data_IF_625697355183
#
_entry.id   IF_625697355183
#
_cell.length_a   1.000
_cell.length_b   1.000
_cell.length_c   1.000
_cell.angle_alpha   90.00
_cell.angle_beta   90.00
_cell.angle_gamma   90.00
#
_symmetry.space_group_name_H-M   'P 1'
#
loop_
_entity.id
_entity.type
_entity.pdbx_description
1 polymer ?
#
# COMPACT_ATOMS: atom_id res chain seq x y z
N UNK A 1 4.08 -11.80 7.58
CA UNK A 1 4.51 -10.36 7.15
C UNK A 1 3.11 -9.83 6.72
N UNK A 2 2.26 -8.98 7.47
CA UNK A 2 1.05 -7.84 7.08
C UNK A 2 1.47 -7.36 5.34
N UNK A 3 0.12 -6.75 5.30
CA UNK A 3 -0.50 -6.41 4.28
C UNK A 3 0.55 -4.58 3.46
N UNK A 4 0.82 -4.11 4.82
CA UNK A 4 1.67 -2.28 4.53
C UNK A 4 3.29 -2.55 4.56
N UNK A 5 3.24 -3.90 5.32
CA UNK A 5 4.96 -4.50 5.25
C UNK A 5 5.29 -5.05 3.66
N UNK A 6 4.37 -5.65 2.97
CA UNK A 6 4.37 -6.39 1.56
C UNK A 6 4.32 -5.07 0.65
N UNK A 7 3.38 -4.37 0.96
CA UNK A 7 3.48 -3.06 -0.17
C UNK A 7 4.70 -1.96 -0.22
N UNK A 8 5.13 -2.25 1.00
CA UNK A 8 6.21 -1.29 1.42
C UNK A 8 7.53 -1.68 0.71
N UNK A 9 7.45 -3.27 0.55
CA UNK A 9 8.85 -4.23 -0.06
C UNK A 9 8.51 -4.09 -1.53
N UNK A 10 7.19 -4.10 -2.03
CA UNK A 10 6.84 -3.79 -3.47
C UNK A 10 6.82 -2.42 -4.05
N UNK A 11 6.98 -1.45 -3.35
CA UNK A 11 7.14 -0.07 -3.34
C UNK A 11 8.85 0.21 -3.95
N UNK A 12 9.65 -0.31 -3.04
CA UNK A 12 10.57 -0.15 -2.69
C UNK A 12 11.28 -1.34 -4.33
N UNK A 13 10.89 -2.49 -4.33
CA UNK A 13 11.47 -2.63 -5.22
C UNK A 13 11.16 -2.45 -6.87
N UNK A 14 10.04 -2.05 -7.03
CA UNK A 14 9.64 -1.70 -8.02
C UNK A 14 10.22 -0.26 -8.37
N UNK A 15 10.70 0.94 -7.39
CA UNK A 15 11.08 2.48 -7.81
C UNK A 15 12.59 1.68 -8.27
N UNK A 16 13.42 0.91 -7.50
CA UNK A 16 14.69 0.31 -7.75
C UNK A 16 14.46 -0.30 -9.01
N UNK A 17 13.49 -1.05 -9.54
CA UNK A 17 14.08 -1.80 -10.51
C UNK A 17 13.57 -0.61 -12.25
N UNK A 18 12.64 0.18 -11.84
CA UNK A 18 12.48 1.22 -12.92
C UNK A 18 13.55 2.17 -12.51
N UNK A 19 14.24 2.59 -11.40
CA UNK A 19 15.35 3.86 -11.62
C UNK A 19 16.79 3.55 -12.36
N UNK A 20 16.91 1.75 -12.53
CA UNK A 20 17.97 1.08 -13.01
C UNK A 20 17.63 1.01 -14.92
N UNK A 21 16.13 1.47 -14.91
CA UNK A 21 15.67 1.54 -16.29
C UNK A 21 15.39 2.45 -17.35
N UNK A 22 15.30 3.86 -15.85
CA UNK A 22 15.35 5.03 -17.05
C UNK A 22 14.79 6.39 -16.09
N UNK A 23 13.81 5.86 -15.31
CA UNK A 23 13.40 6.91 -13.96
C UNK A 23 14.19 7.26 -13.29
N UNK A 24 14.84 8.53 -13.98
CA UNK A 24 15.51 8.47 -12.60
C UNK A 24 14.83 10.00 -11.37
N UNK A 25 14.58 10.60 -12.03
CA UNK A 25 14.18 11.78 -10.71
C UNK A 25 12.89 11.90 -10.35
N UNK A 26 12.57 12.55 -8.83
CA UNK A 26 11.37 12.43 -8.40
C UNK A 26 10.18 12.79 -9.02
N UNK A 27 10.53 13.84 -10.01
CA UNK A 27 8.89 13.87 -10.99
C UNK A 27 9.08 12.75 -11.63
N UNK A 28 9.94 12.30 -12.23
CA UNK A 28 9.37 10.65 -13.81
C UNK A 28 9.34 9.91 -12.34
N UNK A 29 9.56 9.96 -11.48
CA UNK A 29 9.05 8.96 -10.41
C UNK A 29 7.64 9.01 -10.22
N UNK A 30 7.06 9.88 -10.09
CA UNK A 30 5.48 10.31 -9.53
C UNK A 30 4.89 10.44 -11.24
N UNK A 31 5.31 10.72 -12.04
CA UNK A 31 4.84 10.96 -13.42
C UNK A 31 4.35 8.74 -13.93
N UNK A 32 5.44 8.08 -13.51
CA UNK A 32 5.48 6.19 -13.74
C UNK A 32 4.60 6.18 -12.50
N UNK A 33 4.57 6.58 -11.02
CA UNK A 33 3.34 5.90 -10.15
C UNK A 33 2.03 6.47 -10.74
N UNK A 34 1.89 7.54 -10.82
CA UNK A 34 0.68 7.80 -11.70
C UNK A 34 -0.51 7.12 -12.92
N UNK A 35 0.81 6.87 -13.46
CA UNK A 35 0.94 6.12 -14.82
C UNK A 35 -0.45 4.83 -14.71
N UNK A 36 0.14 4.10 -13.77
CA UNK A 36 -0.46 2.74 -13.13
C UNK A 36 -1.74 3.42 -12.27
N UNK A 37 -2.04 4.09 -11.37
CA UNK A 37 -2.80 4.24 -10.94
C UNK A 37 -4.17 5.13 -10.99
N UNK A 38 -3.98 6.00 -12.30
CA UNK A 38 -4.98 6.52 -12.93
C UNK A 38 -5.59 5.28 -13.49
N UNK A 39 -5.08 4.09 -14.18
CA UNK A 39 -5.98 3.53 -14.83
C UNK A 39 -6.01 2.76 -13.92
N UNK A 40 -6.22 2.09 -12.98
CA UNK A 40 -6.56 1.19 -11.63
C UNK A 40 -7.97 2.55 -11.16
N UNK A 41 -7.69 3.30 -11.05
CA UNK A 41 -8.79 4.37 -10.19
C UNK A 41 -9.18 5.06 -11.21
N UNK A 42 -9.68 4.53 -12.25
CA UNK A 42 -10.74 5.88 -13.32
C UNK A 42 -10.25 7.31 -13.16
N UNK A 43 -8.47 7.15 -14.09
CA UNK A 43 -8.10 8.82 -13.82
C UNK A 43 -8.27 9.19 -12.44
N UNK A 44 -7.82 8.49 -11.68
CA UNK A 44 -7.12 9.55 -10.60
C UNK A 44 -6.01 9.61 -9.98
N UNK A 45 -5.26 10.59 -10.19
CA UNK A 45 -4.14 10.46 -9.53
C UNK A 45 -4.04 10.21 -8.05
N UNK A 46 -2.77 10.13 -7.34
CA UNK A 46 -2.50 9.83 -6.18
C UNK A 46 -2.79 11.09 -5.30
N UNK A 47 -2.62 12.09 -5.98
CA UNK A 47 -3.07 13.61 -5.10
C UNK A 47 -4.76 13.88 -5.43
N UNK A 48 -4.89 12.79 -6.32
CA UNK A 48 -6.72 13.29 -6.35
C UNK A 48 -7.69 12.33 -5.19
N UNK A 49 -6.98 10.92 -5.31
CA UNK A 49 -7.33 9.80 -4.53
C UNK A 49 -7.48 10.45 -2.93
N UNK A 50 -5.96 11.15 -2.26
CA UNK A 50 -5.43 12.04 -1.41
C UNK A 50 -6.84 12.72 -0.79
N UNK A 51 -7.33 13.56 -1.97
CA UNK A 51 -8.38 14.90 -1.95
C UNK A 51 -9.49 14.25 -2.10
N UNK A 52 -10.17 12.96 -1.85
CA UNK A 52 -11.31 12.12 -2.09
C UNK A 52 -11.37 11.59 -1.02
N UNK A 53 -10.12 11.20 -0.15
CA UNK A 53 -10.28 10.38 1.03
C UNK A 53 -9.76 11.55 2.32
N UNK A 54 -10.07 12.90 2.05
CA UNK A 54 -10.04 14.19 2.53
C UNK A 54 -8.36 13.65 3.66
N UNK A 55 -7.52 13.20 3.07
CA UNK A 55 -5.82 13.37 3.91
C UNK A 55 -5.25 13.97 3.46
N UNK A 56 -4.27 14.65 4.43
CA UNK A 56 -3.26 15.76 3.93
C UNK A 56 -2.31 15.42 2.77
N UNK A 57 -1.53 16.16 2.28
CA UNK A 57 -0.89 16.28 1.16
C UNK A 57 0.31 14.92 1.09
N UNK A 58 0.99 15.25 2.46
CA UNK A 58 1.85 14.83 3.11
C UNK A 58 1.67 13.17 3.37
N UNK A 59 0.43 12.87 3.59
CA UNK A 59 -0.27 11.70 3.64
C UNK A 59 0.82 10.86 3.30
N UNK A 60 0.97 9.53 3.44
CA UNK A 60 0.62 8.35 2.86
C UNK A 60 -0.73 7.76 2.54
N UNK A 61 -0.74 7.78 1.04
CA UNK A 61 -2.47 7.53 0.78
C UNK A 61 -3.02 5.37 1.27
N UNK A 62 -1.43 5.32 1.13
CA UNK A 62 -1.92 3.54 1.24
C UNK A 62 -2.12 3.14 2.43
N UNK A 63 -2.00 4.08 3.68
CA UNK A 63 -1.96 4.09 5.47
C UNK A 63 -3.30 4.34 5.55
N UNK A 64 -4.41 4.67 4.22
CA UNK A 64 -5.63 5.10 4.28
C UNK A 64 -6.73 4.45 3.67
N UNK A 65 -6.19 2.39 3.29
CA UNK A 65 -6.99 2.27 2.61
C UNK A 65 -7.04 0.77 3.66
N UNK A 66 -7.82 -0.30 3.73
CA UNK A 66 -8.25 -1.31 3.90
C UNK A 66 -7.89 -2.34 3.27
N UNK A 67 -7.97 -3.48 3.37
CA UNK A 67 -7.40 -4.94 2.96
C UNK A 67 -7.41 -5.14 1.28
N UNK A 68 -8.93 -4.68 1.21
CA UNK A 68 -9.26 -5.28 -0.11
C UNK A 68 -8.66 -4.04 -1.35
N UNK A 69 -8.34 -2.82 -1.02
CA UNK A 69 -8.07 -1.78 -1.87
C UNK A 69 -6.41 -1.89 -1.87
N UNK A 70 -5.62 -2.20 -0.84
CA UNK A 70 -4.13 -2.62 -0.40
C UNK A 70 -4.15 -3.52 -1.64
N UNK A 71 -4.89 -4.87 -1.29
CA UNK A 71 -4.76 -5.84 -2.15
C UNK A 71 -4.60 -6.01 -4.07
N UNK A 72 -5.55 -4.98 -4.14
CA UNK A 72 -5.60 -4.11 -5.66
C UNK A 72 -4.31 -3.55 -5.84
N UNK A 73 -3.74 -2.37 -4.95
CA UNK A 73 -2.26 -2.18 -4.99
C UNK A 73 -1.48 -2.78 -5.09
N UNK A 74 -1.07 -3.75 -4.71
CA UNK A 74 -0.10 -4.71 -4.19
C UNK A 74 0.07 -5.73 -5.55
N UNK A 75 -0.91 -6.10 -5.89
CA UNK A 75 -1.18 -6.55 -7.08
C UNK A 75 -0.72 -6.33 -8.30
N UNK A 76 -1.11 -4.69 -8.42
CA UNK A 76 -0.95 -3.62 -9.92
C UNK A 76 1.13 -3.63 -9.80
N UNK A 77 1.15 -3.16 -8.52
CA UNK A 77 3.10 -3.22 -8.26
C UNK A 77 3.56 -4.36 -8.74
N UNK A 78 3.39 -5.30 -8.07
CA UNK A 78 3.82 -6.54 -8.44
C UNK A 78 3.66 -7.06 -9.23
N UNK A 79 2.64 -7.46 -10.32
CA UNK A 79 2.42 -7.44 -11.66
C UNK A 79 3.51 -6.31 -12.67
N UNK A 80 3.06 -5.30 -12.64
CA UNK A 80 4.23 -4.34 -13.09
C UNK A 80 5.80 -4.62 -13.19
N UNK A 81 5.89 -5.10 -11.79
CA UNK A 81 7.50 -5.21 -11.42
C UNK A 81 7.62 -6.86 -11.95
N UNK A 82 7.32 -7.74 -12.39
CA UNK A 82 7.39 -8.78 -12.79
C UNK A 82 7.49 -8.51 -14.34
N UNK A 83 6.48 -7.83 -14.98
CA UNK A 83 6.26 -7.92 -16.51
C UNK A 83 7.54 -6.47 -17.18
N UNK A 84 8.26 -6.01 -16.42
CA UNK A 84 9.12 -4.99 -16.52
C UNK A 84 10.15 -5.35 -16.37
N UNK A 85 10.55 -6.60 -15.63
CA UNK A 85 11.73 -7.47 -15.54
C UNK A 85 11.62 -8.60 -16.32
N UNK A 86 10.99 -9.27 -16.66
CA UNK A 86 10.38 -10.27 -17.91
C UNK A 86 10.98 -9.97 -19.21
N UNK A 87 9.90 -8.66 -19.68
CA UNK A 87 10.35 -7.93 -20.80
C UNK A 87 11.41 -7.48 -21.24
N UNK A 88 12.37 -7.08 -19.98
CA UNK A 88 13.48 -6.20 -19.93
C UNK A 88 12.96 -4.85 -20.92
N UNK A 89 12.45 -3.98 -20.11
CA UNK A 89 11.26 -2.89 -20.68
C UNK A 89 12.28 -1.90 -20.10
N UNK A 90 12.72 -0.63 -20.94
CA UNK A 90 13.58 0.27 -20.75
C UNK A 90 13.30 1.96 -21.10
N UNK A 91 13.40 2.66 -20.52
CA UNK A 91 12.82 4.33 -20.96
C UNK A 91 11.70 4.46 -19.99
N UNK A 92 11.70 6.04 -20.19
CA UNK A 92 10.48 6.50 -19.30
C UNK A 92 9.26 6.48 -19.81
N UNK A 93 8.88 6.50 -20.91
CA UNK A 93 7.15 6.46 -21.99
C UNK A 93 7.12 4.59 -21.87
N UNK A 94 8.17 3.59 -21.94
CA UNK A 94 7.54 2.92 -22.24
C UNK A 94 7.60 2.03 -21.06
N UNK A 95 8.15 2.13 -20.03
CA UNK A 95 8.01 2.16 -18.53
C UNK A 95 6.65 2.68 -18.20
N UNK A 96 6.11 3.67 -18.36
CA UNK A 96 4.56 4.35 -18.27
C UNK A 96 3.79 3.40 -18.31
N UNK A 97 3.94 2.90 -20.19
CA UNK A 97 3.04 2.49 -20.88
C UNK A 97 2.53 1.25 -20.13
N UNK A 98 3.87 0.63 -20.23
CA UNK A 98 3.85 -0.77 -19.24
C UNK A 98 2.95 -0.77 -17.42
N UNK A 99 3.14 0.18 -17.39
CA UNK A 99 2.61 0.26 -15.33
C UNK A 99 1.01 0.62 -15.88
N UNK A 100 0.95 1.78 -17.16
CA UNK A 100 -0.28 1.60 -17.30
C UNK A 100 -1.56 0.70 -17.78
N UNK A 101 -0.91 -0.56 -18.49
CA UNK A 101 -1.67 -1.52 -19.07
C UNK A 101 -1.78 -2.25 -17.84
N UNK A 102 -0.77 -2.73 -17.12
CA UNK A 102 -1.27 -3.56 -15.93
C UNK A 102 -2.27 -2.93 -15.07
N UNK A 103 -1.96 -1.57 -14.93
CA UNK A 103 -3.06 -1.01 -14.15
C UNK A 103 -4.68 -0.95 -14.50
N UNK A 104 -4.91 -1.18 -15.90
CA UNK A 104 -5.91 -1.42 -16.61
C UNK A 104 -5.97 -2.65 -16.99
N UNK A 105 -5.47 -3.58 -16.99
CA UNK A 105 -6.24 -5.33 -16.75
C UNK A 105 -5.99 -5.49 -15.17
N UNK A 106 -6.01 -4.86 -14.37
CA UNK A 106 -6.06 -5.09 -12.92
C UNK A 106 -8.28 -4.58 -12.72
N UNK A 107 -7.80 -3.30 -13.14
CA UNK A 107 -9.35 -3.30 -12.99
C UNK A 107 -10.05 -3.77 -14.04
N UNK A 108 -10.41 -3.92 -15.13
CA UNK A 108 -10.62 -4.94 -15.59
C UNK A 108 -10.69 -6.29 -15.56
N UNK A 109 -10.07 -6.81 -14.80
CA UNK A 109 -10.18 -8.60 -13.69
C UNK A 109 -11.38 -8.18 -12.73
N UNK A 110 -11.16 -6.73 -11.67
CA UNK A 110 -12.14 -6.71 -10.67
C UNK A 110 -13.33 -6.31 -11.53
N UNK A 111 -14.04 -5.55 -12.37
CA UNK A 111 -14.97 -5.94 -13.06
C UNK A 111 -15.52 -7.13 -13.90
N UNK A 112 -14.72 -7.75 -14.45
CA UNK A 112 -15.44 -9.39 -14.24
C UNK A 112 -15.51 -10.00 -13.16
N UNK A 113 -14.80 -9.81 -12.18
CA UNK A 113 -15.25 -10.42 -11.08
C UNK A 113 -16.74 -9.71 -10.16
N UNK A 114 -17.30 -8.92 -11.01
CA UNK A 114 -18.37 -7.70 -10.40
C UNK A 114 -18.06 -7.34 -8.91
N UNK A 115 -16.27 -6.99 -8.95
CA UNK A 115 -15.75 -6.42 -7.64
C UNK A 115 -16.12 -5.13 -7.57
N UNK A 116 -16.43 -4.60 -6.65
CA UNK A 116 -16.27 -2.78 -6.13
C UNK A 116 -14.94 -2.40 -6.64
N UNK A 117 -15.09 -1.71 -7.37
CA UNK A 117 -14.06 -0.62 -8.13
C UNK A 117 -12.96 0.36 -7.10
N UNK A 118 -11.94 -0.15 -7.19
CA UNK A 118 -11.19 0.75 -6.05
C UNK A 118 -11.54 2.34 -4.96
N UNK A 119 -12.14 2.88 -6.56
CA UNK A 119 -12.63 4.40 -6.10
C UNK A 119 -14.04 4.15 -5.19
N UNK A 120 -14.43 3.10 -4.76
CA UNK A 120 -16.05 3.32 -4.16
C UNK A 120 -15.15 2.37 -3.04
N UNK A 121 -14.20 2.15 -2.59
CA UNK A 121 -13.89 1.09 -1.65
C UNK A 121 -13.87 2.36 -0.55
N UNK A 122 -14.39 1.94 0.76
CA UNK A 122 -14.73 2.88 1.92
C UNK A 122 -13.23 2.97 2.48
N UNK A 123 -12.84 4.22 3.01
CA UNK A 123 -11.94 4.76 3.36
C UNK A 123 -11.67 4.28 5.00
N UNK A 124 -10.96 3.92 5.13
CA UNK A 124 -10.87 3.97 6.85
C UNK A 124 -11.14 5.46 7.92
N UNK A 125 -11.70 5.52 8.68
CA UNK A 125 -11.55 6.79 10.12
C UNK A 125 -9.82 6.84 10.30
N UNK A 126 -9.37 6.44 10.17
CA UNK A 126 -8.24 6.38 10.90
C UNK A 126 -7.13 5.54 10.34
N UNK A 127 -5.96 5.97 10.10
CA UNK A 127 -4.72 5.55 9.09
C UNK A 127 -4.15 4.23 9.94
N UNK A 128 -3.34 3.25 9.43
CA UNK A 128 -2.62 1.79 9.50
C UNK A 128 -2.16 2.82 11.00
N UNK A 129 -1.20 3.71 10.93
CA UNK A 129 0.10 4.46 11.32
C UNK A 129 -0.96 4.89 13.40
N UNK A 130 -2.18 5.36 13.11
CA UNK A 130 -2.94 5.79 13.87
C UNK A 130 -3.93 4.62 14.97
N UNK A 131 -3.86 3.56 14.26
CA UNK A 131 -4.49 2.44 14.89
C UNK A 131 -3.38 1.81 15.41
N UNK A 132 -2.22 1.48 15.12
CA UNK A 132 -1.19 0.74 15.23
C UNK A 132 -0.54 1.98 16.96
N UNK A 133 -0.48 3.00 16.56
CA UNK A 133 -0.74 3.62 17.99
C UNK A 133 -1.55 3.82 19.20
N UNK A 134 -2.55 4.04 18.68
CA UNK A 134 -3.79 3.05 19.79
C UNK A 134 -3.50 1.92 20.53
N UNK A 135 -3.31 0.95 19.32
CA UNK A 135 -2.96 -0.35 20.17
C UNK A 135 -1.68 -0.18 21.46
N UNK A 136 -0.87 0.46 20.85
CA UNK A 136 0.51 0.44 21.71
C UNK A 136 0.11 0.69 23.10
N UNK A 137 -0.72 2.22 22.72
CA UNK A 137 -1.68 2.64 24.16
C UNK A 137 -2.01 2.16 24.94
N UNK A 138 -2.98 1.22 24.35
CA UNK A 138 -3.83 0.26 24.71
C UNK A 138 -3.14 -1.13 25.57
N UNK A 139 -2.05 -1.48 25.01
CA UNK A 139 -1.32 -2.42 25.68
C UNK A 139 -0.28 -1.69 26.79
N UNK A 140 0.28 -0.31 26.58
CA UNK A 140 0.49 0.07 27.79
C UNK A 140 -0.29 0.46 28.74
N UNK A 141 -1.43 1.00 28.75
CA UNK A 141 -2.49 1.21 30.47
C UNK A 141 -2.97 -0.45 30.31
N UNK A 142 -3.49 -1.43 29.76
CA UNK A 142 -2.91 -2.54 30.52
C UNK A 142 -2.06 -3.05 31.34
N UNK A 143 -1.06 -2.92 30.73
CA UNK A 143 -0.14 -3.21 31.52
C UNK A 143 0.22 -2.50 32.81
N UNK A 144 0.07 -1.04 32.89
CA UNK A 144 -0.32 -0.52 33.93
C UNK A 144 -1.42 -0.71 34.67
N UNK A 145 -2.55 -1.26 34.39
CA UNK A 145 -3.82 -0.83 35.15
C UNK A 145 -3.40 -3.06 36.23
N UNK A 146 -2.60 -3.53 35.60
CA UNK A 146 -2.44 -4.98 35.90
C UNK A 146 -1.36 -5.60 36.05
N UNK A 147 -0.51 -5.00 36.78
CA UNK A 147 1.05 -5.17 36.72
C UNK A 147 1.59 -6.66 37.80
N UNK A 148 0.33 -6.97 38.43
CA UNK A 148 -0.01 -8.26 38.97
C UNK A 148 -0.38 -9.68 38.45
N UNK A 149 -0.84 -9.28 36.99
CA UNK A 149 -0.55 -10.76 36.08
C UNK A 149 0.45 -10.77 34.91
N UNK A 150 1.41 -9.70 35.45
CA UNK A 150 2.94 -9.95 34.83
C UNK A 150 4.00 -10.46 34.94
N UNK A 151 3.53 -11.35 36.77
CA UNK A 151 4.31 -11.33 37.79
C UNK A 151 4.29 -13.05 37.56
N UNK A 152 5.63 -13.65 37.10
CA UNK A 152 5.29 -15.71 37.08
C UNK A 152 4.89 -15.85 38.24
N UNK A 153 3.54 -16.81 38.50
CA UNK A 153 3.11 -17.52 39.02
C UNK A 153 4.23 -18.42 40.18
N UNK A 154 4.52 -17.94 41.16
CA UNK A 154 5.75 -18.75 41.64
C UNK A 154 5.30 -19.69 42.42
N UNK A 155 5.29 -21.11 42.34
CA UNK A 155 4.60 -21.94 42.88
C UNK A 155 5.04 -21.90 44.57
N UNK A 156 3.96 -22.29 45.07
CA UNK A 156 4.28 -21.94 46.60
C UNK A 156 5.47 -22.86 46.88
N UNK A 157 6.32 -22.70 47.57
CA UNK A 157 7.44 -23.94 48.27
C UNK A 157 6.65 -24.93 49.29
N UNK A 158 6.74 -25.72 48.34
CA UNK A 158 6.97 -26.94 49.53
C UNK A 158 7.40 -27.23 50.36
N UNK A 159 6.82 -27.41 51.74
CA UNK A 159 8.07 -27.57 52.79
C UNK A 159 8.67 -28.80 52.88
#
# INVERSE_FOLDING_TARGET
MDEQHKLSVIHKLLHDTVHLRGIRTPRQHARFKNSGVQELYDGETRDDIAERKEIGEDEDIYAWMYSEELADNIFMEAQSNALITRMDIRGEQALNDAHAQVGREVRQTIARLNGTMPEDLPTPKKSIHQLEEEEKRRRTKGMDLFPELDEPDTPPETP
#
